data_IF_773158545794
#
_entry.id   IF_773158545794
#
_cell.length_a   1.000
_cell.length_b   1.000
_cell.length_c   1.000
_cell.angle_alpha   90.00
_cell.angle_beta   90.00
_cell.angle_gamma   90.00
#
_symmetry.space_group_name_H-M   'P 1'
#
loop_
_entity.id
_entity.type
_entity.pdbx_description
1 polymer ?
#
# COMPACT_ATOMS: atom_id res chain seq x y z
N UNK A 1 -15.57 -22.42 -1.04
CA UNK A 1 -14.80 -21.64 -0.48
C UNK A 1 -14.19 -21.04 -1.62
N UNK A 2 -14.40 -19.50 -1.24
CA UNK A 2 -13.73 -18.62 -2.44
C UNK A 2 -12.43 -18.69 -2.01
N UNK A 3 -12.10 -18.45 -3.21
CA UNK A 3 -10.46 -18.39 -3.96
C UNK A 3 -9.52 -16.75 -4.05
N UNK A 4 -8.75 -16.62 -3.58
CA UNK A 4 -8.14 -14.93 -3.67
C UNK A 4 -7.37 -15.23 -4.97
N UNK A 5 -6.96 -14.16 -5.50
CA UNK A 5 -6.04 -14.42 -7.11
C UNK A 5 -5.19 -12.93 -6.94
N UNK A 6 -4.27 -13.31 -7.37
CA UNK A 6 -3.32 -11.94 -7.59
C UNK A 6 -3.43 -11.76 -9.02
N UNK A 7 -4.22 -10.47 -9.30
CA UNK A 7 -4.34 -9.78 -10.57
C UNK A 7 -3.57 -9.27 -11.46
N UNK A 8 -2.44 -8.42 -10.51
CA UNK A 8 -1.36 -7.40 -11.20
C UNK A 8 -0.58 -7.38 -10.10
N UNK A 9 0.74 -6.71 -10.24
CA UNK A 9 1.65 -5.89 -9.49
C UNK A 9 2.42 -5.23 -10.26
N UNK A 10 2.96 -4.37 -8.85
CA UNK A 10 3.94 -2.98 -9.53
C UNK A 10 4.79 -2.97 -8.43
N UNK A 11 5.78 -2.45 -8.72
CA UNK A 11 6.87 -2.17 -7.77
C UNK A 11 7.94 -0.93 -7.87
N UNK A 12 8.32 -0.05 -7.47
CA UNK A 12 9.18 0.90 -8.17
C UNK A 12 10.73 0.55 -7.87
N UNK A 13 11.43 1.26 -8.37
CA UNK A 13 12.79 0.72 -8.18
C UNK A 13 13.65 0.86 -6.81
N UNK A 14 14.04 0.13 -6.08
CA UNK A 14 14.58 0.16 -4.82
C UNK A 14 15.73 1.09 -4.72
N UNK A 15 15.34 2.90 -4.10
CA UNK A 15 16.13 3.58 -4.10
C UNK A 15 17.28 3.28 -2.40
N UNK A 16 18.80 3.67 -2.82
CA UNK A 16 19.80 3.75 -2.13
C UNK A 16 19.59 4.44 -0.99
N UNK A 17 19.71 4.87 0.37
CA UNK A 17 19.74 5.63 1.55
C UNK A 17 20.26 7.04 0.84
N UNK A 18 19.38 8.05 1.10
CA UNK A 18 19.73 9.25 0.71
C UNK A 18 20.18 9.65 -1.02
N UNK A 19 19.67 8.60 -1.38
CA UNK A 19 19.55 8.33 -3.17
C UNK A 19 18.44 9.30 -3.81
N UNK A 20 18.37 8.50 -5.25
CA UNK A 20 17.59 9.25 -6.54
C UNK A 20 15.86 9.49 -5.18
N UNK A 21 15.73 8.85 -4.77
CA UNK A 21 14.14 8.80 -3.90
C UNK A 21 14.07 9.67 -2.37
N UNK A 22 15.44 10.69 -1.98
CA UNK A 22 15.33 11.21 -1.11
C UNK A 22 14.42 12.54 -0.91
N UNK A 23 13.71 12.78 -2.01
CA UNK A 23 12.90 13.64 -1.56
C UNK A 23 11.44 13.23 -1.98
N UNK A 24 11.27 11.83 -1.66
CA UNK A 24 9.50 11.05 -2.18
C UNK A 24 9.57 10.47 -0.64
N UNK A 25 8.63 10.10 -0.34
CA UNK A 25 8.18 10.38 0.79
C UNK A 25 7.23 8.84 0.66
N UNK A 26 7.31 7.96 1.47
CA UNK A 26 7.15 6.78 1.02
C UNK A 26 5.63 6.44 0.90
N UNK A 27 4.69 7.75 1.01
CA UNK A 27 3.07 7.54 0.31
C UNK A 27 3.59 8.03 -0.87
N UNK A 28 4.51 8.83 -1.35
CA UNK A 28 4.47 9.20 -2.60
C UNK A 28 5.00 7.89 -3.53
N UNK A 29 6.03 6.62 -2.88
CA UNK A 29 6.28 5.64 -3.56
C UNK A 29 5.36 4.73 -3.58
N UNK A 30 4.48 4.60 -2.29
CA UNK A 30 3.05 3.51 -2.46
C UNK A 30 1.82 4.06 -3.54
N UNK A 31 1.85 5.42 -3.39
CA UNK A 31 1.03 5.84 -4.15
C UNK A 31 0.74 5.41 -5.79
N UNK A 32 2.67 5.50 -6.29
CA UNK A 32 2.92 5.33 -7.53
C UNK A 32 3.03 4.09 -7.99
N UNK A 33 3.09 3.01 -7.47
CA UNK A 33 2.83 1.29 -7.03
C UNK A 33 1.28 1.20 -7.13
N UNK A 34 0.61 1.66 -6.66
CA UNK A 34 -0.69 2.00 -6.42
C UNK A 34 -1.38 2.14 -7.76
N UNK A 35 -1.21 3.54 -7.96
CA UNK A 35 -1.45 3.91 -9.29
C UNK A 35 -1.12 2.71 -10.30
N UNK A 36 0.03 2.35 -10.65
CA UNK A 36 0.64 1.55 -11.71
C UNK A 36 -0.21 -0.08 -11.91
N UNK A 37 -0.55 -0.20 -10.71
CA UNK A 37 -1.57 -1.65 -10.24
C UNK A 37 -2.91 -1.58 -11.09
N UNK A 38 -3.95 0.00 -10.72
CA UNK A 38 -4.66 0.52 -11.58
C UNK A 38 -4.63 0.36 -12.85
N UNK A 39 -3.69 1.24 -13.07
CA UNK A 39 -3.78 1.56 -14.66
C UNK A 39 -3.19 0.29 -15.77
N UNK A 40 -2.83 -0.35 -14.67
CA UNK A 40 -2.65 -2.06 -15.68
C UNK A 40 -3.22 -3.20 -15.72
N UNK A 41 -4.54 -3.20 -13.89
CA UNK A 41 -5.93 -4.05 -14.38
C UNK A 41 -7.12 -3.43 -15.15
N UNK A 42 -7.27 -2.09 -15.07
CA UNK A 42 -8.34 -1.33 -15.74
C UNK A 42 -9.44 -1.39 -14.38
N UNK A 43 -9.28 -1.77 -13.48
CA UNK A 43 -9.84 -1.54 -12.44
C UNK A 43 -10.66 -0.48 -11.75
N UNK A 44 -11.64 0.19 -11.64
CA UNK A 44 -12.35 1.15 -11.40
C UNK A 44 -11.82 1.17 -9.78
N UNK A 45 -11.00 2.19 -9.28
CA UNK A 45 -10.70 2.93 -8.27
C UNK A 45 -12.10 2.48 -6.94
N UNK A 46 -13.33 3.24 -7.71
CA UNK A 46 -14.28 3.11 -6.52
C UNK A 46 -14.53 1.81 -6.06
N UNK A 47 -14.56 0.76 -6.81
CA UNK A 47 -14.74 -0.64 -6.48
C UNK A 47 -13.82 -1.48 -5.47
N UNK A 48 -13.16 -1.14 -5.45
CA UNK A 48 -11.88 -1.46 -4.19
C UNK A 48 -12.66 -0.85 -2.91
N UNK A 49 -12.08 -2.44 -2.01
CA UNK A 49 -13.44 -2.63 -0.83
C UNK A 49 -12.14 -1.70 0.37
N UNK A 50 -11.13 -2.03 0.05
CA UNK A 50 -9.61 -1.93 1.34
C UNK A 50 -8.35 -2.04 0.60
N UNK A 51 -7.62 -0.81 1.06
CA UNK A 51 -6.17 -0.87 0.65
C UNK A 51 -5.62 -0.93 1.91
N UNK A 52 -4.49 -2.06 2.25
CA UNK A 52 -3.48 -2.27 3.14
C UNK A 52 -2.58 -1.92 2.71
N UNK A 53 -1.70 -1.76 3.43
CA UNK A 53 -0.31 -1.13 3.19
C UNK A 53 0.56 -1.27 4.30
N UNK A 54 1.79 -1.75 4.06
CA UNK A 54 2.97 -2.39 5.06
C UNK A 54 3.85 -1.16 5.09
N UNK A 55 4.34 -0.88 6.13
CA UNK A 55 4.86 0.25 6.44
C UNK A 55 5.56 0.16 8.43
N UNK A 56 6.79 0.71 8.12
CA UNK A 56 7.32 0.32 9.59
C UNK A 56 7.86 1.79 10.67
N UNK A 57 8.41 2.47 9.70
CA UNK A 57 8.69 4.23 9.98
C UNK A 57 7.67 5.06 9.73
N UNK A 58 6.89 5.26 10.72
CA UNK A 58 5.29 5.82 10.67
C UNK A 58 5.94 7.54 11.38
N UNK A 59 6.74 7.69 12.13
CA UNK A 59 6.74 8.56 13.05
C UNK A 59 6.70 9.89 12.33
N UNK A 60 6.49 11.05 12.70
CA UNK A 60 5.91 12.09 11.80
C UNK A 60 5.10 12.36 10.42
N UNK A 61 4.44 11.48 10.09
CA UNK A 61 4.19 10.97 8.52
C UNK A 61 2.66 11.35 8.46
N UNK A 62 1.74 11.66 9.62
CA UNK A 62 0.43 12.20 9.73
C UNK A 62 -0.24 10.59 10.11
N UNK A 63 -1.57 10.94 9.75
CA UNK A 63 -2.53 9.56 10.35
C UNK A 63 -2.35 8.84 9.16
N UNK A 64 -2.99 7.59 8.80
CA UNK A 64 -3.19 6.56 8.56
C UNK A 64 -1.88 6.39 7.08
N UNK A 65 -1.03 6.55 6.99
CA UNK A 65 -0.53 6.29 5.85
C UNK A 65 -1.01 5.43 4.34
N UNK A 66 -1.20 4.54 5.02
CA UNK A 66 -2.22 3.77 3.94
C UNK A 66 -3.21 4.41 2.96
N UNK A 67 -3.90 5.60 3.93
CA UNK A 67 -4.86 6.30 3.29
C UNK A 67 -3.84 7.45 2.13
N UNK A 68 -2.68 8.35 2.84
CA UNK A 68 -2.37 8.74 1.64
C UNK A 68 -2.22 8.29 0.75
N UNK A 69 -0.88 6.98 1.03
CA UNK A 69 -0.45 6.21 -0.27
C UNK A 69 -1.74 5.79 -1.39
N UNK A 70 -3.11 5.76 -0.78
CA UNK A 70 -4.27 5.09 -1.78
C UNK A 70 -5.09 6.40 -2.40
N UNK A 71 -5.24 7.52 -2.08
CA UNK A 71 -5.70 8.76 -2.50
C UNK A 71 -4.76 9.53 -3.42
N UNK A 72 -3.32 9.20 -3.30
CA UNK A 72 -2.11 9.45 -4.02
C UNK A 72 -1.88 8.39 -5.54
N UNK A 73 -2.17 7.22 -5.02
CA UNK A 73 -2.43 6.13 -6.28
C UNK A 73 -3.70 6.39 -7.17
N UNK A 74 -4.59 7.23 -6.44
CA UNK A 74 -6.21 7.32 -7.31
C UNK A 74 -7.48 7.01 -6.48
N UNK A 75 -7.11 6.48 -5.76
CA UNK A 75 -8.17 5.19 -4.70
C UNK A 75 -8.77 6.46 -4.06
N UNK A 76 -10.42 6.62 -4.15
CA UNK A 76 -11.21 7.76 -3.49
C UNK A 76 -10.73 7.71 -1.62
N UNK A 77 -11.27 8.66 -1.29
CA UNK A 77 -10.96 8.54 0.17
C UNK A 77 -12.61 7.91 0.59
N UNK A 78 -13.32 7.44 0.44
CA UNK A 78 -14.86 6.28 0.54
C UNK A 78 -13.84 4.96 0.89
N UNK A 79 -13.40 4.81 0.23
CA UNK A 79 -12.48 3.64 0.04
C UNK A 79 -11.83 3.34 1.89
N UNK A 80 -11.97 2.48 2.27
CA UNK A 80 -11.15 1.98 3.95
C UNK A 80 -9.54 1.88 3.86
N UNK A 81 -8.83 2.03 4.80
CA UNK A 81 -6.97 1.94 4.38
C UNK A 81 -6.57 1.66 6.13
N UNK A 82 -5.59 0.87 5.94
CA UNK A 82 -4.62 0.39 7.00
C UNK A 82 -3.65 0.20 6.80
N UNK A 83 -2.75 0.93 7.31
CA UNK A 83 -1.11 0.63 7.73
C UNK A 83 -1.31 -0.66 8.87
N UNK A 84 -0.01 -1.42 8.65
CA UNK A 84 0.55 -2.74 8.93
C UNK A 84 1.56 -2.73 9.13
N UNK A 85 1.89 -2.67 10.32
CA UNK A 85 3.18 -2.93 11.04
C UNK A 85 3.93 -4.16 11.43
N UNK A 86 4.69 -4.84 10.50
CA UNK A 86 5.21 -6.34 11.02
C UNK A 86 6.42 -6.23 11.08
N UNK A 87 7.36 -4.94 10.90
CA UNK A 87 8.73 -4.94 10.72
C UNK A 87 8.94 -5.34 9.54
N UNK A 88 10.30 -6.01 9.40
CA UNK A 88 10.29 -6.38 7.59
C UNK A 88 9.37 -7.03 7.09
N UNK A 89 8.43 -7.68 7.77
CA UNK A 89 7.20 -8.69 6.80
C UNK A 89 5.92 -7.82 6.73
N UNK A 90 5.92 -6.38 7.07
CA UNK A 90 4.62 -5.73 6.36
C UNK A 90 3.68 -5.60 5.59
N UNK A 91 4.74 -5.53 4.73
CA UNK A 91 4.51 -5.96 2.94
C UNK A 91 3.87 -7.28 2.69
N UNK A 92 3.98 -8.17 3.12
CA UNK A 92 4.30 -9.37 2.62
C UNK A 92 2.78 -9.96 3.64
N UNK A 93 2.62 -9.63 4.99
CA UNK A 93 1.30 -9.50 6.28
C UNK A 93 0.08 -8.78 5.07
N UNK A 94 0.31 -7.95 4.55
CA UNK A 94 -0.89 -7.40 3.86
C UNK A 94 -1.53 -8.41 2.84
N UNK A 95 -0.95 -8.88 2.05
CA UNK A 95 -1.42 -9.64 1.47
C UNK A 95 -1.82 -11.13 1.84
N UNK A 96 -0.73 -11.89 3.00
CA UNK A 96 -1.89 -12.68 3.65
C UNK A 96 -2.73 -12.21 4.36
N UNK A 97 -3.13 -10.87 4.80
CA UNK A 97 -4.70 -10.45 5.29
C UNK A 97 -5.42 -10.27 4.23
N UNK A 98 -5.48 -10.34 3.13
CA UNK A 98 -6.10 -9.56 1.92
C UNK A 98 -6.44 -11.04 1.55
N UNK A 99 -5.56 -12.06 1.37
CA UNK A 99 -6.41 -13.55 1.31
C UNK A 99 -7.37 -13.94 2.55
N UNK A 100 -7.06 -13.67 3.72
CA UNK A 100 -7.86 -14.22 4.71
C UNK A 100 -9.43 -13.34 4.84
N UNK A 101 -9.46 -11.87 3.99
CA UNK A 101 -10.52 -11.01 4.04
C UNK A 101 -11.59 -11.66 3.04
N UNK A 102 -10.78 -11.85 1.93
CA UNK A 102 -11.82 -12.47 0.50
C UNK A 102 -11.86 -13.91 1.07
N UNK A 103 -11.41 -14.70 1.65
CA UNK A 103 -12.00 -16.09 1.83
C UNK A 103 -12.93 -15.60 2.98
N UNK A 104 -13.04 -15.33 4.17
CA UNK A 104 -14.25 -14.96 4.69
C UNK A 104 -15.28 -14.34 4.02
N UNK A 105 -15.59 -13.77 2.96
CA UNK A 105 -16.24 -12.86 2.19
C UNK A 105 -16.49 -11.65 2.84
N UNK A 106 -15.65 -11.00 3.55
CA UNK A 106 -15.71 -9.61 4.01
C UNK A 106 -15.08 -8.38 2.65
N UNK A 107 -14.33 -8.98 2.00
CA UNK A 107 -13.80 -8.00 0.80
C UNK A 107 -13.91 -8.74 -0.47
N UNK A 108 -13.87 -8.09 -1.77
CA UNK A 108 -13.83 -9.15 -3.04
C UNK A 108 -12.48 -8.19 -4.09
N UNK A 109 -12.27 -7.02 -3.62
CA UNK A 109 -11.12 -6.57 -4.25
C UNK A 109 -10.54 -5.62 -3.47
N UNK A 110 -9.02 -5.96 -3.19
CA UNK A 110 -7.82 -5.51 -2.20
C UNK A 110 -6.59 -5.02 -2.86
N UNK A 111 -6.32 -3.76 -2.09
CA UNK A 111 -5.08 -3.35 -2.75
C UNK A 111 -4.21 -3.43 -1.66
N UNK A 112 -3.10 -4.33 -1.84
CA UNK A 112 -2.37 -4.91 -0.72
C UNK A 112 -0.66 -4.91 -1.05
N UNK A 113 0.19 -4.27 -0.49
CA UNK A 113 1.76 -4.00 -0.74
C UNK A 113 2.17 -3.03 0.64
N UNK A 114 3.04 -2.45 0.28
CA UNK A 114 4.34 -1.98 1.57
C UNK A 114 5.13 -0.71 0.83
N UNK A 115 5.97 0.16 1.61
CA UNK A 115 6.49 1.19 1.06
C UNK A 115 7.15 1.77 2.67
N UNK A 116 7.87 2.53 2.37
CA UNK A 116 8.83 2.89 3.05
C UNK A 116 9.74 3.82 2.40
N UNK A 117 10.36 4.43 3.67
CA UNK A 117 10.98 5.78 3.23
C UNK A 117 12.03 6.41 4.44
N UNK A 118 13.64 5.43 4.46
CA UNK A 118 14.18 5.35 5.50
C UNK A 118 14.68 6.12 5.20
N UNK A 119 15.05 7.15 3.97
CA UNK A 119 16.15 8.40 3.94
C UNK A 119 14.81 9.50 4.53
N UNK A 120 13.60 9.94 4.95
CA UNK A 120 12.99 10.33 5.52
C UNK A 120 12.32 10.28 6.44
N UNK A 121 12.64 9.16 7.87
CA UNK A 121 12.43 9.16 9.10
C UNK A 121 13.27 9.92 10.21
N UNK A 122 12.76 10.44 10.40
CA UNK A 122 12.93 11.32 11.67
C UNK A 122 13.79 10.73 12.80
N UNK A 123 14.90 11.26 13.23
CA UNK A 123 15.55 10.90 13.70
C UNK A 123 14.95 11.50 15.55
N UNK A 124 14.89 10.65 16.70
CA UNK A 124 13.79 10.64 17.49
C UNK A 124 15.00 10.58 19.08
#
# INVERSE_FOLDING_TARGET
MSRSVIVSASRTAIGKLSGAFASLSAMDLGGAAIRSVLEKTGVDPATIDVVLMGQVLQAGQGQITARQAAVKGGVPMSVNATTINKVCLSGLQTIYLADLMIRAGQAEIIVAGGMESMTNAPYL
#
